data_IF_978265155382
#
_entry.id   IF_978265155382
#
_cell.length_a   1.000
_cell.length_b   1.000
_cell.length_c   1.000
_cell.angle_alpha   90.00
_cell.angle_beta   90.00
_cell.angle_gamma   90.00
#
_symmetry.space_group_name_H-M   'P 1'
#
loop_
_entity.id
_entity.type
_entity.pdbx_description
1 polymer ?
#
# COMPACT_ATOMS: atom_id res chain seq x y z
N UNK A 1 29.28 -38.30 3.79
CA UNK A 1 28.58 -38.68 2.12
C UNK A 1 28.78 -37.57 2.30
N UNK A 2 29.39 -37.05 1.10
CA UNK A 2 30.09 -35.89 0.86
C UNK A 2 29.82 -35.12 -0.58
N UNK A 3 29.84 -33.69 -0.87
CA UNK A 3 28.76 -33.34 -2.43
C UNK A 3 30.36 -32.62 -3.29
N UNK A 4 31.48 -33.65 -3.12
CA UNK A 4 32.37 -33.78 -3.76
C UNK A 4 32.92 -34.64 -5.15
N UNK A 5 31.46 -35.66 -5.29
CA UNK A 5 32.06 -36.58 -6.57
C UNK A 5 31.46 -36.39 -7.80
N UNK A 6 30.47 -35.33 -8.01
CA UNK A 6 29.35 -34.59 -8.80
C UNK A 6 29.90 -33.57 -10.14
N UNK A 7 31.09 -33.05 -9.68
CA UNK A 7 32.50 -32.41 -10.58
C UNK A 7 33.51 -32.97 -11.66
N UNK A 8 33.41 -34.51 -11.79
CA UNK A 8 34.49 -34.88 -12.81
C UNK A 8 33.95 -35.41 -14.16
N UNK A 9 32.70 -34.86 -14.41
CA UNK A 9 32.67 -35.87 -15.69
C UNK A 9 31.90 -34.34 -17.09
N UNK A 10 32.23 -33.51 -17.30
CA UNK A 10 31.83 -32.81 -18.59
C UNK A 10 32.84 -31.47 -18.69
N UNK A 11 34.47 -32.27 -18.88
CA UNK A 11 35.48 -31.51 -19.67
C UNK A 11 36.55 -32.39 -19.98
N UNK A 12 36.24 -32.56 -21.54
CA UNK A 12 37.77 -33.07 -22.18
C UNK A 12 36.57 -33.58 -23.39
N UNK A 13 36.71 -33.08 -24.82
CA UNK A 13 37.38 -34.24 -25.92
C UNK A 13 36.73 -33.12 -26.88
N UNK A 14 37.93 -32.41 -27.41
CA UNK A 14 38.28 -31.78 -28.70
C UNK A 14 38.45 -32.15 -30.11
N UNK A 15 37.40 -32.34 -30.63
CA UNK A 15 37.75 -33.45 -32.01
C UNK A 15 37.32 -32.00 -33.33
N UNK A 16 38.33 -31.72 -33.75
CA UNK A 16 38.52 -31.55 -35.26
C UNK A 16 37.05 -31.57 -36.17
N UNK A 17 37.24 -29.94 -36.45
CA UNK A 17 36.00 -29.32 -37.85
C UNK A 17 37.30 -29.72 -39.01
N UNK A 18 36.32 -30.32 -39.63
CA UNK A 18 36.40 -30.17 -41.28
C UNK A 18 35.90 -31.13 -41.82
N UNK A 19 34.91 -30.95 -42.59
CA UNK A 19 34.43 -31.95 -43.51
C UNK A 19 32.77 -30.85 -44.20
N UNK A 20 33.20 -30.48 -45.25
CA UNK A 20 32.56 -30.17 -47.15
C UNK A 20 31.33 -30.23 -46.85
N UNK A 21 30.81 -29.65 -47.94
CA UNK A 21 29.23 -29.45 -48.11
C UNK A 21 28.85 -30.54 -49.36
N UNK A 22 28.09 -31.02 -48.96
CA UNK A 22 26.97 -31.78 -50.49
C UNK A 22 25.37 -31.47 -50.42
N UNK A 23 25.11 -30.12 -51.14
CA UNK A 23 24.14 -30.01 -51.47
C UNK A 23 22.87 -31.26 -51.91
N UNK A 24 21.39 -30.99 -51.41
CA UNK A 24 20.35 -31.49 -51.92
C UNK A 24 19.65 -33.06 -51.08
N UNK A 25 18.64 -32.39 -50.00
CA UNK A 25 17.69 -33.27 -49.25
C UNK A 25 16.26 -33.20 -50.00
N UNK A 26 15.56 -33.70 -50.04
CA UNK A 26 14.18 -33.70 -51.33
C UNK A 26 13.31 -33.00 -50.20
N UNK A 27 12.85 -32.19 -51.47
CA UNK A 27 11.97 -30.64 -51.01
C UNK A 27 10.34 -31.86 -50.07
N UNK A 28 9.88 -31.57 -49.45
CA UNK A 28 8.60 -31.46 -49.00
C UNK A 28 7.63 -31.18 -49.60
N UNK A 29 6.19 -31.64 -50.48
CA UNK A 29 5.81 -30.50 -51.01
C UNK A 29 4.39 -30.25 -50.08
N UNK A 30 4.26 -29.20 -49.98
CA UNK A 30 3.14 -28.68 -48.77
C UNK A 30 3.55 -27.72 -47.94
N UNK A 31 4.89 -26.96 -48.21
CA UNK A 31 5.04 -25.75 -47.35
C UNK A 31 4.63 -24.65 -47.88
N UNK A 32 3.42 -24.35 -47.74
CA UNK A 32 3.14 -22.87 -47.78
C UNK A 32 3.89 -21.53 -46.54
N UNK A 33 4.80 -21.66 -47.21
CA UNK A 33 5.59 -20.24 -46.56
C UNK A 33 4.36 -19.32 -46.10
N UNK A 34 3.93 -19.41 -44.85
CA UNK A 34 3.00 -18.30 -44.36
C UNK A 34 4.26 -17.10 -44.31
N UNK A 35 3.35 -16.74 -45.45
CA UNK A 35 4.20 -14.93 -45.58
C UNK A 35 4.57 -14.04 -44.45
N UNK A 36 5.41 -14.38 -43.26
CA UNK A 36 5.88 -13.45 -42.28
C UNK A 36 6.14 -12.11 -42.21
N UNK A 37 5.53 -11.54 -43.88
CA UNK A 37 5.83 -9.83 -43.89
C UNK A 37 4.61 -9.51 -44.16
N UNK A 38 3.69 -9.12 -43.54
CA UNK A 38 3.00 -8.12 -43.21
C UNK A 38 1.93 -7.86 -42.04
N UNK A 39 2.58 -7.28 -41.21
CA UNK A 39 2.38 -6.72 -40.45
C UNK A 39 2.29 -5.39 -40.60
N UNK A 40 1.13 -5.20 -41.14
CA UNK A 40 0.47 -3.97 -41.70
C UNK A 40 1.03 -2.61 -41.39
N UNK A 41 0.92 -1.50 -42.04
CA UNK A 41 1.41 -0.15 -41.44
C UNK A 41 0.92 0.03 -40.36
N UNK A 42 1.25 -0.09 -39.26
CA UNK A 42 0.88 0.21 -37.89
C UNK A 42 1.05 1.96 -38.18
N UNK A 43 -0.18 2.57 -37.72
CA UNK A 43 -0.19 3.81 -37.33
C UNK A 43 0.69 4.57 -36.14
N UNK A 44 1.38 4.77 -36.02
CA UNK A 44 1.86 5.01 -34.43
C UNK A 44 0.88 5.66 -33.04
N UNK A 45 -0.06 4.78 -32.55
CA UNK A 45 -0.81 5.60 -31.30
C UNK A 45 0.14 5.81 -30.38
N UNK A 46 0.15 7.64 -30.86
CA UNK A 46 0.12 8.10 -29.69
C UNK A 46 -0.88 8.18 -28.13
N UNK A 47 -0.41 7.79 -27.41
CA UNK A 47 -1.36 8.21 -25.93
C UNK A 47 -0.66 9.47 -25.07
N UNK A 48 -1.52 10.24 -24.44
CA UNK A 48 -0.89 11.27 -23.95
C UNK A 48 -0.54 10.40 -22.27
N UNK A 49 0.62 11.21 -21.69
CA UNK A 49 0.24 11.15 -20.50
C UNK A 49 -0.70 11.43 -19.64
N UNK A 50 -1.07 10.20 -18.93
CA UNK A 50 -2.05 10.34 -17.62
C UNK A 50 -1.47 9.71 -16.18
N UNK A 51 -2.08 10.10 -15.34
CA UNK A 51 -1.62 9.80 -14.01
C UNK A 51 -2.77 8.93 -13.99
N UNK A 52 -2.47 7.57 -12.55
CA UNK A 52 -3.42 6.69 -12.25
C UNK A 52 -4.03 7.15 -11.20
N UNK A 53 -3.71 7.64 -10.30
CA UNK A 53 -4.36 8.46 -8.58
C UNK A 53 -4.25 9.53 -8.71
N UNK A 54 -5.18 10.99 -8.29
CA UNK A 54 -4.72 11.59 -7.16
C UNK A 54 -4.59 11.95 -6.12
N UNK A 55 -3.21 12.23 -5.53
CA UNK A 55 -3.45 12.84 -4.04
C UNK A 55 -3.98 13.90 -3.96
N UNK A 56 -4.97 14.16 -2.54
CA UNK A 56 -5.84 15.52 -2.54
C UNK A 56 -4.46 15.75 -1.49
N UNK A 57 -4.81 17.21 -1.21
CA UNK A 57 -4.46 18.18 -0.10
C UNK A 57 -4.79 17.21 1.01
N UNK A 58 -3.85 17.66 2.00
CA UNK A 58 -4.03 16.69 3.68
C UNK A 58 -3.33 18.05 4.16
N UNK A 59 -4.76 18.74 4.93
CA UNK A 59 -4.59 19.40 5.88
C UNK A 59 -4.35 18.71 7.32
N UNK A 60 -3.11 19.02 7.86
CA UNK A 60 -3.24 18.55 9.14
C UNK A 60 -3.93 19.49 10.26
N UNK A 61 -4.16 18.41 11.62
CA UNK A 61 -4.99 19.46 12.41
C UNK A 61 -3.84 20.65 13.11
N UNK A 62 -4.83 21.28 13.77
CA UNK A 62 -4.04 22.44 14.52
C UNK A 62 -3.82 21.65 16.32
N UNK A 63 -2.99 22.56 17.18
CA UNK A 63 -2.79 22.22 18.28
C UNK A 63 -4.47 22.39 19.13
N UNK A 64 -5.58 22.86 18.11
CA UNK A 64 -6.69 22.68 19.06
C UNK A 64 -7.17 21.59 19.07
N UNK A 65 -6.85 20.71 18.18
CA UNK A 65 -7.32 19.02 18.89
C UNK A 65 -6.60 18.66 19.69
N UNK A 66 -5.66 18.56 20.21
CA UNK A 66 -5.08 18.37 21.45
C UNK A 66 -5.79 18.82 22.71
N UNK A 67 -5.81 20.48 22.94
CA UNK A 67 -6.44 21.08 23.71
C UNK A 67 -7.84 21.24 23.79
N UNK A 68 -8.55 20.69 22.94
CA UNK A 68 -10.18 20.62 22.95
C UNK A 68 -10.36 18.73 23.68
N UNK A 69 -9.80 17.65 22.96
CA UNK A 69 -9.77 16.85 23.11
C UNK A 69 -8.64 16.10 24.23
N UNK A 70 -7.66 16.44 24.13
CA UNK A 70 -6.91 15.59 25.12
C UNK A 70 -6.28 15.19 24.57
N UNK A 71 -4.55 15.12 24.59
CA UNK A 71 -3.62 14.38 24.41
C UNK A 71 -4.33 12.89 24.75
N UNK A 72 -4.87 12.67 25.87
CA UNK A 72 -5.19 10.73 26.29
C UNK A 72 -6.49 10.57 25.56
N UNK A 73 -6.90 11.44 25.10
CA UNK A 73 -8.23 10.79 24.11
C UNK A 73 -7.88 10.75 22.80
N UNK A 74 -7.17 11.30 22.27
CA UNK A 74 -6.73 11.11 20.65
C UNK A 74 -5.56 9.94 20.89
N UNK A 75 -4.97 9.60 22.35
CA UNK A 75 -4.40 7.89 22.04
C UNK A 75 -5.02 7.08 22.01
N UNK A 76 -5.98 7.57 22.89
CA UNK A 76 -7.77 6.28 23.24
C UNK A 76 -8.63 5.88 21.77
N UNK A 77 -8.19 6.80 21.22
CA UNK A 77 -9.17 6.85 20.03
C UNK A 77 -8.27 6.00 18.91
N UNK A 78 -6.86 6.26 18.94
CA UNK A 78 -5.66 5.17 18.19
C UNK A 78 -6.17 4.06 18.36
N UNK A 79 -5.82 3.70 19.57
CA UNK A 79 -5.71 1.83 20.54
C UNK A 79 -7.33 1.66 20.27
N UNK A 80 -8.79 2.35 20.81
CA UNK A 80 -9.81 1.59 19.78
C UNK A 80 -9.81 1.28 18.68
N UNK A 81 -9.47 2.40 17.95
CA UNK A 81 -9.06 2.03 16.05
C UNK A 81 -8.40 0.71 15.88
N UNK A 82 -7.20 0.25 17.04
CA UNK A 82 -6.50 -1.01 16.56
C UNK A 82 -7.07 -2.00 17.58
N UNK A 83 -8.01 -1.85 18.67
CA UNK A 83 -8.81 -2.83 18.89
C UNK A 83 -9.68 -3.67 17.83
N UNK A 84 -10.37 -2.43 17.11
CA UNK A 84 -11.63 -2.77 15.72
C UNK A 84 -10.45 -3.46 14.75
N UNK A 85 -9.92 -2.94 14.55
CA UNK A 85 -9.07 -3.82 13.26
C UNK A 85 -8.04 -4.91 13.75
N UNK A 86 -7.99 -5.20 14.88
CA UNK A 86 -7.63 -6.70 15.88
C UNK A 86 -8.71 -7.94 15.31
N UNK A 87 -10.57 -7.35 15.46
CA UNK A 87 -11.15 -8.45 15.39
C UNK A 87 -11.88 -8.17 13.86
N UNK A 88 -11.25 -7.62 13.04
CA UNK A 88 -11.37 -7.67 11.74
C UNK A 88 -11.07 -8.16 10.66
N UNK A 89 -11.38 -7.80 9.05
CA UNK A 89 -10.59 -8.40 8.04
C UNK A 89 -9.04 -8.17 7.72
N UNK A 90 -8.55 -7.21 8.63
CA UNK A 90 -7.78 -5.74 8.30
C UNK A 90 -6.88 -6.72 9.42
N UNK A 91 -6.74 -7.84 9.99
CA UNK A 91 -6.04 -8.43 11.24
C UNK A 91 -4.71 -8.88 10.27
N UNK A 92 -4.78 -9.91 9.29
CA UNK A 92 -3.73 -9.99 8.41
C UNK A 92 -2.13 -9.90 8.44
N UNK A 93 -2.74 -8.15 7.83
CA UNK A 93 -1.67 -6.95 7.43
C UNK A 93 -0.87 -6.79 8.34
N UNK A 94 -1.03 -6.91 9.70
CA UNK A 94 -0.25 -7.16 11.31
C UNK A 94 0.45 -8.10 11.89
N UNK A 95 0.27 -9.58 10.86
CA UNK A 95 0.79 -10.76 11.49
C UNK A 95 -0.29 -11.07 13.07
N UNK A 96 0.21 -12.25 12.92
CA UNK A 96 -0.10 -13.16 14.45
C UNK A 96 0.31 -12.69 15.87
N UNK A 97 1.71 -11.84 16.06
CA UNK A 97 1.99 -11.79 17.41
C UNK A 97 1.43 -10.10 17.50
N UNK A 98 0.22 -10.57 18.66
CA UNK A 98 -0.37 -9.39 19.26
C UNK A 98 0.37 -8.50 20.22
N UNK A 99 1.70 -9.13 20.97
CA UNK A 99 2.60 -8.48 21.88
C UNK A 99 3.25 -7.16 20.43
N UNK A 100 3.70 -7.87 19.61
CA UNK A 100 4.35 -6.66 18.61
C UNK A 100 3.42 -5.59 17.72
N UNK A 101 2.29 -5.83 17.77
CA UNK A 101 1.21 -5.18 17.18
C UNK A 101 0.83 -4.05 18.33
N UNK A 102 0.39 -4.70 19.85
CA UNK A 102 0.34 -3.37 20.39
C UNK A 102 1.57 -2.72 20.53
N UNK A 103 2.67 -3.04 20.65
CA UNK A 103 4.16 -2.28 20.50
C UNK A 103 3.88 -1.02 19.38
N UNK A 104 3.36 -1.37 17.95
CA UNK A 104 2.90 -0.42 17.22
C UNK A 104 2.15 0.70 17.57
N UNK A 105 1.19 0.15 17.71
CA UNK A 105 -0.29 0.84 18.33
C UNK A 105 0.50 1.94 19.43
N UNK A 106 1.05 1.63 19.84
CA UNK A 106 2.23 2.67 21.27
C UNK A 106 2.32 4.15 20.25
N UNK A 107 3.30 3.38 19.16
CA UNK A 107 4.23 4.70 18.18
C UNK A 107 3.05 5.25 17.39
N UNK A 108 2.22 4.85 16.86
CA UNK A 108 0.90 5.22 16.37
C UNK A 108 0.33 6.08 17.15
N UNK A 109 -0.14 5.74 18.26
CA UNK A 109 -0.73 6.87 19.47
C UNK A 109 0.32 8.18 19.60
N UNK A 110 1.51 7.78 19.56
CA UNK A 110 2.12 8.58 19.81
C UNK A 110 2.48 9.96 18.67
N UNK A 111 2.50 9.57 17.76
CA UNK A 111 2.80 10.44 15.79
C UNK A 111 1.04 10.91 15.94
N UNK A 112 0.07 10.22 16.33
CA UNK A 112 -1.50 10.92 16.08
C UNK A 112 -1.55 11.66 17.46
N UNK A 113 -0.89 11.78 18.33
CA UNK A 113 -1.14 13.06 19.69
C UNK A 113 -0.19 14.04 18.82
N UNK A 114 0.61 13.74 18.85
CA UNK A 114 2.35 14.74 18.47
C UNK A 114 1.26 15.30 17.30
N UNK A 115 0.56 15.25 16.20
CA UNK A 115 0.45 15.58 14.96
C UNK A 115 -0.99 16.15 15.23
N UNK A 116 -1.72 16.05 16.32
CA UNK A 116 -2.78 16.72 16.76
C UNK A 116 -2.12 17.39 17.87
N UNK A 117 -0.91 18.05 18.29
CA UNK A 117 -0.44 19.41 18.95
C UNK A 117 0.36 18.91 20.23
N UNK A 118 0.54 17.32 20.53
CA UNK A 118 0.80 17.17 21.75
C UNK A 118 2.15 17.17 21.69
N UNK A 119 2.92 16.51 23.22
CA UNK A 119 4.51 16.36 22.78
C UNK A 119 5.10 15.36 22.24
N UNK A 120 6.56 15.65 21.74
CA UNK A 120 7.21 15.20 20.37
C UNK A 120 7.78 13.90 20.43
N UNK A 121 6.71 13.03 21.35
CA UNK A 121 7.25 11.43 21.74
C UNK A 121 7.48 10.75 20.15
N UNK A 122 6.98 10.93 18.68
CA UNK A 122 7.10 9.90 18.14
C UNK A 122 8.51 10.42 16.97
N UNK A 123 9.13 11.44 17.01
CA UNK A 123 9.72 12.48 16.19
C UNK A 123 10.79 12.10 17.14
N UNK A 124 11.05 12.36 18.26
CA UNK A 124 12.21 11.70 19.32
C UNK A 124 12.97 10.47 19.14
N UNK A 125 11.61 9.89 19.15
CA UNK A 125 11.97 8.34 19.12
C UNK A 125 12.07 7.28 17.53
N UNK A 126 11.32 8.12 16.12
CA UNK A 126 10.97 7.18 14.99
C UNK A 126 11.83 8.49 14.26
N UNK A 127 12.21 9.85 14.27
CA UNK A 127 12.60 10.67 13.32
C UNK A 127 11.21 11.04 12.66
N UNK A 128 11.67 11.42 11.20
CA UNK A 128 10.53 11.65 10.24
C UNK A 128 9.72 10.89 9.90
N UNK A 129 8.73 11.43 10.07
CA UNK A 129 7.36 9.81 10.16
C UNK A 129 7.23 9.15 8.04
N UNK A 130 7.95 9.50 7.42
CA UNK A 130 8.17 9.12 5.96
C UNK A 130 6.85 8.41 5.91
N UNK A 131 5.24 8.39 5.70
CA UNK A 131 4.22 7.34 6.21
C UNK A 131 4.37 6.68 5.27
N UNK A 132 4.55 6.93 3.97
CA UNK A 132 3.65 6.16 2.58
C UNK A 132 4.78 5.03 2.36
N UNK A 133 6.30 5.70 2.44
CA UNK A 133 7.16 5.01 2.55
C UNK A 133 6.99 3.55 3.45
N UNK A 134 7.20 3.72 4.70
CA UNK A 134 6.77 2.50 6.13
C UNK A 134 5.71 1.99 5.83
N UNK A 135 4.77 1.90 4.72
CA UNK A 135 3.63 1.50 4.25
C UNK A 135 3.59 0.92 3.07
N UNK A 136 4.99 0.82 2.46
CA UNK A 136 4.93 -0.34 1.19
C UNK A 136 5.45 -1.54 1.64
N UNK A 137 5.65 -2.05 2.62
CA UNK A 137 5.92 -3.48 2.80
C UNK A 137 4.59 -4.53 3.15
N UNK A 138 3.34 -3.42 3.21
CA UNK A 138 2.19 -3.89 3.49
C UNK A 138 1.40 -3.93 1.86
N UNK A 139 0.37 -5.22 1.76
CA UNK A 139 -0.60 -4.74 0.38
C UNK A 139 -1.70 -3.71 0.71
N UNK A 140 -2.05 -2.73 0.94
CA UNK A 140 -2.82 -1.74 1.05
C UNK A 140 -3.68 -1.38 -0.32
N UNK A 141 -4.39 -2.01 -0.62
CA UNK A 141 -5.64 -1.42 -1.56
C UNK A 141 -6.84 -0.61 -1.13
N UNK A 142 -7.50 -0.31 -2.14
CA UNK A 142 -8.86 0.63 -2.05
C UNK A 142 -9.50 0.51 -1.18
N UNK A 143 -10.31 -0.95 -1.10
CA UNK A 143 -11.26 -1.55 -0.04
C UNK A 143 -10.33 -1.65 1.31
N UNK A 144 -9.23 -1.86 1.14
CA UNK A 144 -8.33 -2.20 2.65
C UNK A 144 -8.41 -0.68 3.36
N UNK A 145 -8.49 0.20 2.96
CA UNK A 145 -8.35 1.81 3.13
C UNK A 145 -9.87 2.58 3.76
N UNK A 146 -10.68 1.59 3.02
CA UNK A 146 -12.88 1.94 3.35
C UNK A 146 -12.59 1.12 4.40
N UNK A 147 -12.12 0.09 4.84
CA UNK A 147 -12.52 -0.62 5.96
C UNK A 147 -11.82 0.29 6.93
N UNK A 148 -10.50 0.73 6.53
CA UNK A 148 -9.86 1.05 7.54
C UNK A 148 -10.69 2.46 8.34
N UNK A 149 -10.97 3.11 7.92
CA UNK A 149 -12.11 4.31 7.52
C UNK A 149 -13.66 4.28 8.36
N UNK A 150 -13.82 3.26 8.00
CA UNK A 150 -14.96 2.95 8.82
C UNK A 150 -14.91 2.18 9.97
N UNK A 151 -13.48 1.42 10.31
CA UNK A 151 -13.36 0.91 11.69
C UNK A 151 -13.07 2.24 12.74
N UNK A 152 -12.33 3.24 12.08
CA UNK A 152 -11.96 4.80 12.59
C UNK A 152 -13.39 5.37 12.99
N UNK A 153 -14.42 5.56 12.11
CA UNK A 153 -15.57 6.03 12.37
C UNK A 153 -16.52 5.29 13.35
N UNK A 154 -15.96 3.64 13.82
CA UNK A 154 -16.63 3.44 14.70
C UNK A 154 -16.29 3.81 16.13
N UNK A 155 -14.11 3.53 16.00
CA UNK A 155 -13.69 4.25 16.99
C UNK A 155 -14.30 5.76 17.70
N UNK A 156 -14.38 6.58 16.38
CA UNK A 156 -14.52 7.85 17.52
C UNK A 156 -16.35 8.02 18.17
N UNK A 157 -16.91 7.21 17.71
CA UNK A 157 -18.12 6.82 18.58
C UNK A 157 -17.59 6.28 19.66
N UNK A 158 -17.04 5.39 19.88
CA UNK A 158 -16.84 4.26 20.66
C UNK A 158 -16.18 5.25 21.78
N UNK A 159 -15.06 6.32 21.80
CA UNK A 159 -14.46 6.80 22.49
C UNK A 159 -15.39 8.26 23.15
N UNK A 160 -16.37 8.24 22.62
CA UNK A 160 -17.52 9.69 22.32
C UNK A 160 -15.91 11.18 22.24
N UNK A 161 -15.57 11.02 20.59
CA UNK A 161 -14.61 11.74 20.13
C UNK A 161 -15.24 13.24 20.71
N UNK A 162 -14.50 14.31 20.84
CA UNK A 162 -15.50 15.58 20.92
C UNK A 162 -15.63 16.36 19.39
N UNK A 163 -17.30 16.49 18.97
CA UNK A 163 -17.56 16.91 17.86
C UNK A 163 -17.06 18.18 17.25
N UNK A 164 -16.51 19.26 18.13
CA UNK A 164 -15.70 20.67 17.92
C UNK A 164 -14.83 19.81 17.48
N UNK A 165 -13.65 19.00 17.40
CA UNK A 165 -12.63 18.47 16.59
C UNK A 165 -12.47 17.21 16.05
N UNK A 166 -13.66 17.34 15.63
CA UNK A 166 -14.26 15.60 14.74
C UNK A 166 -13.43 15.87 13.53
N UNK A 167 -14.46 16.60 12.69
CA UNK A 167 -14.01 17.20 11.74
C UNK A 167 -12.72 17.64 11.27
N UNK A 168 -11.89 18.30 11.98
CA UNK A 168 -10.25 18.61 11.27
C UNK A 168 -9.78 17.25 11.96
N UNK A 169 -9.96 16.69 12.97
CA UNK A 169 -9.22 15.19 12.79
C UNK A 169 -9.57 14.47 11.32
N UNK A 170 -11.23 14.39 11.32
CA UNK A 170 -11.41 13.26 9.86
C UNK A 170 -10.69 14.02 8.86
N UNK A 171 -11.05 14.87 8.72
CA UNK A 171 -10.57 15.78 7.08
C UNK A 171 -8.55 14.92 7.11
N UNK A 172 -8.07 15.27 7.79
CA UNK A 172 -6.54 14.53 8.10
C UNK A 172 -6.36 13.46 7.60
N UNK A 173 -7.27 12.83 8.22
CA UNK A 173 -7.42 11.24 8.27
C UNK A 173 -7.53 10.71 7.26
N UNK A 174 -8.88 11.12 6.92
CA UNK A 174 -9.85 10.82 5.57
C UNK A 174 -8.54 11.04 4.44
N UNK A 175 -8.29 12.14 4.04
CA UNK A 175 -7.51 12.71 2.59
C UNK A 175 -5.66 12.04 3.31
N UNK A 176 -5.08 11.54 4.01
CA UNK A 176 -3.52 11.36 4.54
C UNK A 176 -3.89 9.82 4.27
N UNK A 177 -4.95 9.17 4.36
CA UNK A 177 -4.84 7.49 4.16
C UNK A 177 -5.05 7.23 2.52
N UNK A 178 -5.41 8.04 1.55
CA UNK A 178 -5.39 7.88 0.38
C UNK A 178 -3.82 7.64 -0.24
N UNK A 179 -2.97 8.16 0.66
CA UNK A 179 -1.45 8.26 0.37
C UNK A 179 -1.01 6.51 0.92
N UNK A 180 -1.51 6.13 1.61
CA UNK A 180 -1.29 4.87 2.03
C UNK A 180 -1.41 4.10 1.42
N UNK A 181 -2.20 3.69 -0.02
CA UNK A 181 -2.80 3.07 -0.72
C UNK A 181 -1.39 2.62 -1.59
N UNK A 182 -1.36 1.36 -2.01
CA UNK A 182 0.39 1.22 -2.58
C UNK A 182 -0.24 -0.14 -3.70
N UNK A 183 -1.54 -0.84 -3.67
CA UNK A 183 -2.22 -1.86 -4.69
C UNK A 183 -3.51 -1.36 -5.38
N UNK A 184 -3.51 -1.15 -6.63
CA UNK A 184 -4.51 -0.47 -7.31
C UNK A 184 -5.32 -1.64 -7.82
N UNK A 185 -6.55 -1.68 -8.23
CA UNK A 185 -7.18 -3.29 -8.53
C UNK A 185 -7.88 -2.32 -9.35
N UNK A 186 -8.47 -1.05 -9.35
CA UNK A 186 -9.28 -0.51 -10.12
C UNK A 186 -9.50 1.18 -10.65
N UNK A 187 -9.54 1.81 -12.12
CA UNK A 187 -8.97 3.09 -12.67
C UNK A 187 -10.02 3.97 -11.80
N UNK A 188 -10.79 3.57 -11.34
CA UNK A 188 -11.45 4.77 -10.21
C UNK A 188 -10.97 5.35 -9.52
N UNK A 189 -11.16 6.70 -9.41
CA UNK A 189 -9.96 7.29 -7.84
C UNK A 189 -10.75 6.92 -6.74
N UNK A 190 -9.83 6.80 -5.75
CA UNK A 190 -9.99 6.51 -4.42
C UNK A 190 -11.66 7.25 -3.88
N UNK A 191 -12.50 6.37 -3.36
CA UNK A 191 -13.91 6.86 -2.45
C UNK A 191 -13.30 8.41 -1.66
N UNK A 192 -14.05 9.52 -2.02
CA UNK A 192 -13.97 10.07 -0.48
C UNK A 192 -15.31 10.28 0.08
N UNK A 193 -14.40 10.36 1.44
CA UNK A 193 -15.78 10.27 3.04
C UNK A 193 -15.49 11.89 3.97
N UNK A 194 -15.97 12.72 2.92
CA UNK A 194 -16.76 14.23 3.77
C UNK A 194 -17.17 13.56 5.24
N UNK A 195 -16.51 14.63 6.24
CA UNK A 195 -17.29 14.81 7.17
C UNK A 195 -18.84 14.51 7.28
N UNK A 196 -19.30 15.67 6.54
CA UNK A 196 -21.11 15.30 6.46
C UNK A 196 -21.71 14.34 6.01
N UNK A 197 -20.84 13.24 5.35
CA UNK A 197 -21.79 11.55 5.20
C UNK A 197 -21.51 11.18 7.15
N UNK A 198 -20.66 11.33 7.89
CA UNK A 198 -20.48 10.82 8.88
C UNK A 198 -20.65 11.48 10.08
N UNK A 199 -20.80 12.68 10.28
CA UNK A 199 -21.67 13.36 11.28
C UNK A 199 -22.65 12.99 11.97
N UNK A 200 -24.11 12.62 11.52
CA UNK A 200 -24.60 11.54 11.67
C UNK A 200 -24.72 10.45 12.46
N UNK A 201 -23.53 10.02 12.10
CA UNK A 201 -23.24 8.57 12.62
C UNK A 201 -22.40 8.95 14.25
N UNK A 202 -21.81 10.42 14.46
CA UNK A 202 -21.13 10.82 15.17
C UNK A 202 -21.92 11.38 17.12
N UNK A 203 -23.26 11.90 16.19
CA UNK A 203 -24.67 12.52 17.15
C UNK A 203 -24.82 11.33 17.74
#
# INVERSE_FOLDING_TARGET
MNMEQERSAVLKLSVHNDAVLSEQGPHCPGSETLDIRHFGEEESIVRPAVTDMRFPEVIFPTSRVARVAGVEKVRELVVEHHRLIWHSPLQPIFGSNEKHFWKAVELTADFHAEVCGGPKLYTERKGHPHLRERHFPFTIREKDRELWLDLYIQALRNVAFPLEVAEEYWRWVESLSIRMINRRTTFAEPVRVPFSRIAEQLA
#
